data_IF_652483495645
#
_entry.id   IF_652483495645
#
_cell.length_a   1.000
_cell.length_b   1.000
_cell.length_c   1.000
_cell.angle_alpha   90.00
_cell.angle_beta   90.00
_cell.angle_gamma   90.00
#
_symmetry.space_group_name_H-M   'P 1'
#
loop_
_entity.id
_entity.type
_entity.pdbx_description
1 polymer ?
#
# COMPACT_ATOMS: atom_id res chain seq x y z
N UNK A 1 1.43 6.61 16.71
CA UNK A 1 2.11 5.75 15.92
C UNK A 1 1.21 5.38 14.87
N UNK A 2 1.66 5.68 13.70
CA UNK A 2 0.53 5.03 12.51
C UNK A 2 0.58 3.68 12.64
N UNK A 3 -0.84 3.01 12.40
CA UNK A 3 -0.48 1.60 12.25
C UNK A 3 -1.47 1.41 10.83
N UNK A 4 -1.05 0.05 10.23
CA UNK A 4 -1.88 -0.37 8.84
C UNK A 4 -2.42 -1.51 8.77
N UNK A 5 -3.68 -1.76 8.68
CA UNK A 5 -4.45 -2.83 8.59
C UNK A 5 -4.47 -3.64 6.72
N UNK A 6 -4.38 -4.50 6.46
CA UNK A 6 -4.56 -4.50 4.51
C UNK A 6 -5.73 -5.90 4.90
N UNK A 7 -6.61 -5.82 3.76
CA UNK A 7 -7.23 -7.02 3.10
C UNK A 7 -6.90 -7.43 1.72
N UNK A 8 -7.30 -9.12 1.47
CA UNK A 8 -6.81 -9.36 0.17
C UNK A 8 -8.45 -9.83 -0.59
N UNK A 9 -8.84 -9.37 -1.68
CA UNK A 9 -9.98 -9.56 -2.08
C UNK A 9 -9.52 -10.66 -3.71
N UNK A 10 -9.32 -11.88 -3.86
CA UNK A 10 -9.48 -11.86 -5.42
C UNK A 10 -10.80 -12.06 -6.06
N UNK A 11 -10.65 -11.61 -7.40
CA UNK A 11 -12.08 -11.64 -8.22
C UNK A 11 -11.41 -12.85 -9.47
N UNK A 12 -11.98 -13.93 -9.04
CA UNK A 12 -11.42 -14.43 -10.36
C UNK A 12 -12.12 -14.18 -11.64
N UNK A 13 -13.44 -13.80 -11.87
CA UNK A 13 -14.15 -13.30 -13.00
C UNK A 13 -13.43 -12.20 -13.80
N UNK A 14 -12.86 -11.03 -13.27
CA UNK A 14 -12.05 -10.02 -13.95
C UNK A 14 -10.24 -10.48 -13.57
N UNK A 15 -9.62 -11.41 -13.35
CA UNK A 15 -8.19 -11.63 -13.23
C UNK A 15 -7.79 -10.76 -12.77
N UNK A 16 -8.42 -10.20 -11.20
CA UNK A 16 -7.80 -9.33 -10.85
C UNK A 16 -8.02 -9.26 -9.30
N UNK A 17 -6.78 -8.60 -8.64
CA UNK A 17 -6.94 -8.68 -6.74
C UNK A 17 -7.18 -7.36 -6.43
N UNK A 18 -8.01 -7.15 -5.41
CA UNK A 18 -8.19 -5.85 -4.79
C UNK A 18 -7.42 -5.92 -3.36
N UNK A 19 -7.16 -5.39 -3.12
CA UNK A 19 -6.38 -5.07 -1.80
C UNK A 19 -6.21 -3.34 -1.47
N UNK A 20 -7.40 -3.80 0.25
CA UNK A 20 -7.58 -2.26 1.00
C UNK A 20 -6.64 -2.30 1.83
N UNK A 21 -6.30 -1.24 1.98
CA UNK A 21 -5.60 -0.85 3.30
C UNK A 21 -6.34 -0.08 4.09
N UNK A 22 -6.28 0.05 5.38
CA UNK A 22 -6.50 0.80 6.49
C UNK A 22 -5.56 1.35 7.18
N UNK A 23 -5.30 2.69 6.82
CA UNK A 23 -4.49 3.76 7.31
C UNK A 23 -5.34 3.92 9.25
N UNK A 24 -4.66 3.86 9.95
CA UNK A 24 -5.57 4.61 11.20
C UNK A 24 -4.28 5.27 11.57
N UNK A 25 -4.30 6.68 11.93
CA UNK A 25 -3.57 7.82 12.71
C UNK A 25 -4.00 7.55 14.10
N UNK A 26 -2.70 6.98 14.72
CA UNK A 26 -2.44 6.79 16.43
C UNK A 26 -2.38 8.27 17.09
N UNK A 27 -1.78 9.27 16.54
CA UNK A 27 -0.86 10.07 17.38
C UNK A 27 -2.07 11.00 17.21
N UNK A 28 -1.75 12.48 18.28
CA UNK A 28 -2.34 13.82 18.05
C UNK A 28 -1.30 15.10 17.22
N UNK A 29 -1.14 14.17 16.11
CA UNK A 29 -0.60 15.10 14.71
C UNK A 29 -1.06 14.63 13.40
N UNK A 30 -0.91 15.81 12.55
CA UNK A 30 -1.07 15.68 11.53
C UNK A 30 -0.37 14.51 10.78
N UNK A 31 -0.61 13.31 9.89
CA UNK A 31 0.20 12.73 8.77
C UNK A 31 -0.42 12.95 7.44
N UNK A 32 0.73 13.62 6.90
CA UNK A 32 0.49 13.75 5.32
C UNK A 32 1.87 12.83 4.96
N UNK A 33 2.01 13.74 3.31
CA UNK A 33 3.01 12.61 2.14
C UNK A 33 2.84 11.51 2.54
N UNK A 34 1.46 10.70 2.82
CA UNK A 34 1.46 8.86 2.49
C UNK A 34 1.88 8.35 1.69
N UNK A 35 3.17 7.80 0.96
CA UNK A 35 3.38 7.07 0.26
C UNK A 35 3.22 5.13 0.44
N UNK A 36 2.63 4.75 -0.78
CA UNK A 36 2.72 3.24 -0.57
C UNK A 36 3.67 2.76 -1.61
N UNK A 37 4.68 2.17 -1.46
CA UNK A 37 5.78 1.46 -2.53
C UNK A 37 5.38 0.23 -2.81
N UNK A 38 5.14 -0.90 -4.19
CA UNK A 38 5.04 -2.17 -3.71
C UNK A 38 5.84 -2.59 -5.16
N UNK A 39 6.89 -3.72 -4.53
CA UNK A 39 7.93 -4.11 -5.38
C UNK A 39 7.56 -5.44 -5.36
N UNK A 40 7.22 -5.96 -7.00
CA UNK A 40 7.29 -7.41 -7.04
C UNK A 40 8.92 -8.07 -6.98
N UNK A 41 9.04 -9.07 -5.59
CA UNK A 41 10.69 -9.50 -5.70
C UNK A 41 10.85 -10.00 -6.26
N UNK A 42 9.49 -11.27 -7.41
CA UNK A 42 10.02 -12.06 -8.47
C UNK A 42 10.23 -11.54 -9.87
N UNK A 43 10.16 -9.85 -10.11
CA UNK A 43 9.99 -9.76 -11.59
C UNK A 43 8.84 -10.36 -12.25
N UNK A 44 7.72 -10.57 -11.99
CA UNK A 44 6.92 -11.58 -12.18
C UNK A 44 5.92 -10.41 -12.79
N UNK A 45 5.36 -10.57 -14.36
CA UNK A 45 4.74 -9.31 -14.80
C UNK A 45 3.58 -9.34 -14.72
N UNK A 46 3.01 -9.19 -13.56
CA UNK A 46 1.85 -8.52 -12.91
C UNK A 46 1.95 -6.87 -12.39
N UNK A 47 2.96 -6.40 -12.56
CA UNK A 47 3.27 -4.74 -12.35
C UNK A 47 3.61 -5.27 -13.73
N UNK A 48 2.45 -5.13 -14.98
CA UNK A 48 2.99 -5.47 -16.31
C UNK A 48 3.07 -3.41 -17.36
N UNK A 49 4.47 -3.28 -17.00
CA UNK A 49 5.06 -2.85 -18.21
C UNK A 49 4.53 -1.17 -18.39
N UNK A 50 5.42 -0.30 -17.54
CA UNK A 50 6.08 0.72 -18.42
C UNK A 50 6.11 1.75 -16.84
N UNK A 51 7.12 2.11 -16.44
CA UNK A 51 7.94 3.16 -15.43
C UNK A 51 7.35 2.77 -14.14
N UNK A 52 8.56 2.38 -13.66
CA UNK A 52 8.77 2.63 -11.99
C UNK A 52 7.66 2.52 -11.30
N UNK A 53 7.20 1.70 -10.54
CA UNK A 53 6.09 0.76 -10.11
C UNK A 53 5.79 1.84 -8.53
N UNK A 54 5.71 2.75 -8.61
CA UNK A 54 5.22 3.96 -7.16
C UNK A 54 3.75 4.58 -7.65
N UNK A 55 3.25 3.09 -7.02
CA UNK A 55 1.68 4.27 -6.48
C UNK A 55 1.80 5.25 -5.51
N UNK A 56 2.11 6.21 -5.33
CA UNK A 56 2.27 7.43 -4.69
C UNK A 56 1.09 7.94 -4.58
N UNK A 57 0.45 7.97 -3.19
CA UNK A 57 -0.46 8.83 -3.19
C UNK A 57 -0.22 10.41 -2.72
N UNK A 58 0.17 11.22 -2.91
CA UNK A 58 0.73 12.26 -2.95
C UNK A 58 -0.34 13.79 -2.06
N UNK A 59 -1.53 13.29 -1.98
CA UNK A 59 -2.72 13.69 -1.29
C UNK A 59 -3.47 13.70 -0.33
N UNK A 60 -3.20 12.37 -0.05
CA UNK A 60 -3.55 11.69 1.53
C UNK A 60 -3.00 12.25 2.59
N UNK A 61 -4.17 13.40 3.75
CA UNK A 61 -3.87 13.44 4.70
C UNK A 61 -4.51 12.78 5.71
N UNK A 62 -4.41 12.80 7.13
CA UNK A 62 -4.59 11.98 8.06
C UNK A 62 -4.80 12.81 9.49
N UNK A 63 -5.70 13.32 9.53
CA UNK A 63 -6.48 14.36 11.11
C UNK A 63 -5.70 13.51 12.68
N UNK A 64 -5.51 14.00 13.70
CA UNK A 64 -5.15 13.25 14.70
C UNK A 64 -6.59 12.08 15.20
N UNK A 65 -5.80 10.74 15.46
CA UNK A 65 -6.89 9.86 15.68
C UNK A 65 -7.99 9.40 14.32
N UNK A 66 -7.69 10.21 13.59
CA UNK A 66 -8.58 9.25 12.09
C UNK A 66 -8.32 8.24 11.26
N UNK A 67 -8.88 7.71 10.27
CA UNK A 67 -8.80 6.54 9.51
C UNK A 67 -9.23 6.67 8.52
N UNK A 68 -8.53 6.31 7.13
CA UNK A 68 -8.91 6.33 5.70
C UNK A 68 -8.89 4.94 5.00
N UNK A 69 -9.21 4.73 4.68
CA UNK A 69 -9.14 3.53 3.28
C UNK A 69 -8.31 4.07 2.22
N UNK A 70 -7.89 3.14 1.62
CA UNK A 70 -7.10 3.53 0.41
C UNK A 70 -7.22 2.02 -0.39
N UNK A 71 -7.84 2.09 -1.59
CA UNK A 71 -7.86 1.09 -2.40
C UNK A 71 -6.88 0.81 -3.86
N UNK A 72 -6.00 -0.21 -3.58
CA UNK A 72 -4.89 -0.80 -4.31
C UNK A 72 -5.64 -1.85 -5.44
N UNK A 73 -5.51 -1.80 -6.64
CA UNK A 73 -5.87 -2.66 -7.46
C UNK A 73 -4.84 -3.46 -8.63
N UNK A 74 -4.67 -4.41 -7.90
CA UNK A 74 -3.50 -5.22 -9.44
C UNK A 74 -4.00 -6.34 -10.32
N UNK A 75 -4.46 -5.90 -11.57
CA UNK A 75 -4.57 -6.41 -12.79
C UNK A 75 -3.61 -8.17 -12.73
N UNK A 76 -4.25 -9.04 -12.37
CA UNK A 76 -3.52 -9.95 -12.61
C UNK A 76 -3.67 -11.18 -13.88
N UNK A 77 -2.16 -10.78 -14.56
CA UNK A 77 -2.40 -11.10 -15.94
C UNK A 77 -1.55 -12.85 -15.90
N UNK A 78 -1.93 -13.41 -15.30
CA UNK A 78 -2.05 -15.12 -14.80
C UNK A 78 -1.30 -15.43 -13.55
N UNK A 79 -1.48 -15.19 -12.70
CA UNK A 79 -0.23 -15.99 -11.48
C UNK A 79 -0.44 -17.04 -11.47
N UNK A 80 0.46 -18.27 -11.72
CA UNK A 80 0.58 -19.34 -11.94
C UNK A 80 0.78 -19.99 -10.42
N UNK A 81 1.57 -18.84 -9.62
CA UNK A 81 2.51 -19.08 -8.41
C UNK A 81 2.36 -18.02 -7.43
N UNK A 82 2.23 -18.05 -5.99
CA UNK A 82 1.98 -16.98 -5.16
C UNK A 82 2.75 -16.20 -5.30
N UNK A 83 2.36 -14.99 -5.11
CA UNK A 83 3.43 -13.99 -5.13
C UNK A 83 3.69 -13.24 -3.70
N UNK A 84 4.83 -12.51 -3.18
CA UNK A 84 5.28 -11.69 -2.13
C UNK A 84 5.78 -10.07 -2.88
N UNK A 85 4.89 -9.78 -2.57
CA UNK A 85 5.46 -7.66 -3.09
C UNK A 85 6.13 -7.19 -1.60
N UNK A 86 7.08 -6.79 -1.52
CA UNK A 86 7.49 -6.41 -0.47
C UNK A 86 7.14 -4.72 -1.02
N UNK A 87 6.24 -4.07 0.36
CA UNK A 87 5.36 -3.49 0.46
C UNK A 87 6.54 -1.98 1.22
N UNK A 88 6.72 -0.85 0.62
CA UNK A 88 6.78 0.08 1.96
C UNK A 88 6.19 1.23 2.03
N UNK A 89 5.68 1.68 2.75
CA UNK A 89 4.79 2.61 3.61
C UNK A 89 5.05 4.07 4.07
N UNK A 90 5.84 4.94 3.47
CA UNK A 90 6.82 6.33 4.48
C UNK A 90 5.21 7.07 4.28
N UNK A 91 6.11 8.11 5.13
CA UNK A 91 4.55 9.12 5.75
C UNK A 91 5.63 10.24 6.39
N UNK A 92 4.75 11.55 6.27
CA UNK A 92 5.63 12.65 7.56
C UNK A 92 4.43 13.14 8.67
N UNK A 93 4.97 13.05 9.49
CA UNK A 93 4.02 13.62 11.20
C UNK A 93 4.44 15.47 10.88
N UNK A 94 3.70 16.17 10.75
CA UNK A 94 3.87 17.17 11.44
C UNK A 94 3.71 17.53 12.32
N UNK A 95 4.84 17.31 13.31
CA UNK A 95 5.30 17.80 14.80
C UNK A 95 4.95 19.86 14.53
N UNK A 96 4.74 20.45 15.72
CA UNK A 96 4.45 22.01 15.81
C UNK A 96 6.03 23.04 15.73
N UNK A 97 6.94 22.19 15.11
CA UNK A 97 7.74 23.19 14.62
C UNK A 97 8.99 22.06 13.91
N UNK A 98 8.41 20.81 13.63
CA UNK A 98 9.57 19.67 12.86
C UNK A 98 8.63 18.78 12.31
N UNK A 99 9.20 18.37 11.06
CA UNK A 99 8.41 17.08 10.38
C UNK A 99 9.67 16.08 10.61
N UNK A 100 9.17 14.85 11.12
CA UNK A 100 9.53 13.79 11.18
C UNK A 100 8.84 12.85 10.30
N UNK A 101 9.70 12.05 9.19
CA UNK A 101 9.11 11.16 7.84
C UNK A 101 9.99 9.89 8.79
N UNK A 102 8.96 8.74 8.45
CA UNK A 102 8.86 7.50 9.22
C UNK A 102 8.57 6.62 8.11
N UNK A 103 8.60 5.50 8.33
CA UNK A 103 9.14 4.17 6.92
C UNK A 103 8.77 2.93 7.87
N UNK A 104 7.14 2.21 7.41
CA UNK A 104 6.84 0.73 7.59
C UNK A 104 7.14 -0.42 6.68
N UNK A 105 7.35 -1.13 6.64
CA UNK A 105 8.25 -2.35 5.77
C UNK A 105 7.03 -3.43 5.82
N UNK A 106 6.54 -3.94 4.98
CA UNK A 106 5.81 -5.07 5.18
C UNK A 106 5.89 -6.30 4.31
N UNK A 107 5.06 -7.02 3.72
CA UNK A 107 5.07 -7.96 2.96
C UNK A 107 3.57 -8.20 2.30
N UNK A 108 3.04 -8.16 1.56
CA UNK A 108 1.87 -8.70 0.66
C UNK A 108 2.00 -9.64 0.16
N UNK A 109 1.05 -10.71 0.60
CA UNK A 109 1.16 -12.06 -0.10
C UNK A 109 -0.13 -12.96 -0.89
N UNK A 110 0.10 -12.25 -2.43
CA UNK A 110 -1.21 -12.24 -3.62
C UNK A 110 -1.62 -13.60 -3.15
N UNK A 111 -2.74 -14.11 -3.54
CA UNK A 111 -3.27 -15.01 -3.98
C UNK A 111 -2.69 -15.61 -5.35
N UNK A 112 -2.58 -17.04 -5.83
CA UNK A 112 -2.81 -17.04 -7.62
C UNK A 112 -4.38 -17.32 -7.37
N UNK A 113 -4.40 -17.09 -9.02
CA UNK A 113 -5.08 -17.24 -9.71
C UNK A 113 -5.14 -18.75 -9.82
N UNK A 114 -6.77 -19.20 -9.46
CA UNK A 114 -6.83 -20.56 -10.48
C UNK A 114 -7.18 -20.92 -11.58
#
# INVERSE_FOLDING_TARGET
MMSIEHSINPDPSIARVDVTFLLKNRTSFIIDHINIHCIDSMISKLLNTTSTNLISFSSISLSPHSQNYIYIYFSINAISFSQKLKTTLTYSINKLNTIETDRIEFKLNLPCSR
#
